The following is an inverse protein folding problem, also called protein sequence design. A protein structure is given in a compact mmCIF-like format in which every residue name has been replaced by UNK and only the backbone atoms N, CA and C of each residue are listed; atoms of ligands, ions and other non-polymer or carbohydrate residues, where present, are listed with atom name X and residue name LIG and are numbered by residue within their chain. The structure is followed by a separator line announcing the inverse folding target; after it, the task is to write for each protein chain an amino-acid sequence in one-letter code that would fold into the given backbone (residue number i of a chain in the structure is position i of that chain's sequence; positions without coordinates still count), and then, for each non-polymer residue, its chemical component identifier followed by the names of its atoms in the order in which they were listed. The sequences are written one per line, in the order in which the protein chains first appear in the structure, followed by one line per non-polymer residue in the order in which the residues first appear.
data_IF_898912110547
#
_entry.id   IF_898912110547
#
_cell.length_a   1.000
_cell.length_b   1.000
_cell.length_c   1.000
_cell.angle_alpha   90.00
_cell.angle_beta   90.00
_cell.angle_gamma   90.00
#
_symmetry.space_group_name_H-M   'P 1'
#
loop_
_entity.id
_entity.type
_entity.pdbx_description
1 polymer ?
#
# COMPACT_ATOMS: atom_id res chain seq x y z
N UNK A 1 3.32 0.00 69.86
CA UNK A 1 2.75 1.58 68.97
C UNK A 1 3.61 2.81 68.64
N UNK A 2 4.47 1.96 67.58
CA UNK A 2 4.12 1.46 66.35
C UNK A 2 3.86 2.95 65.55
N UNK A 3 4.70 3.29 64.63
CA UNK A 3 5.04 3.19 63.18
C UNK A 3 3.50 3.53 63.08
N UNK A 4 3.12 4.85 62.38
CA UNK A 4 2.72 5.28 61.51
C UNK A 4 2.59 6.70 61.66
N UNK A 5 3.63 7.82 60.98
CA UNK A 5 3.33 8.25 59.64
C UNK A 5 4.69 8.85 59.33
N UNK A 6 5.81 7.96 58.82
CA UNK A 6 6.26 7.81 58.08
C UNK A 6 6.43 7.80 56.78
N UNK A 7 5.27 7.62 55.81
CA UNK A 7 5.04 7.06 54.79
C UNK A 7 4.03 8.38 54.29
N UNK A 8 4.40 9.89 53.46
CA UNK A 8 4.16 10.35 52.67
C UNK A 8 5.26 11.30 52.70
N UNK A 9 5.44 11.41 51.43
CA UNK A 9 6.83 12.18 50.35
C UNK A 9 7.85 11.29 50.21
N UNK A 10 7.56 9.92 49.93
CA UNK A 10 8.77 9.63 48.79
C UNK A 10 8.47 9.66 47.38
N UNK A 11 8.47 11.62 47.11
CA UNK A 11 7.30 11.57 46.14
C UNK A 11 8.53 10.91 44.54
N UNK A 12 7.67 10.38 44.15
CA UNK A 12 8.11 9.37 42.77
C UNK A 12 8.70 10.46 41.62
N UNK A 13 10.38 10.07 41.87
CA UNK A 13 10.80 11.27 40.75
C UNK A 13 11.00 11.43 40.28
N UNK A 14 10.12 12.37 39.30
CA UNK A 14 9.82 12.29 37.82
C UNK A 14 11.14 12.32 36.55
N UNK A 15 11.63 10.96 36.43
CA UNK A 15 12.24 10.30 36.18
C UNK A 15 12.50 10.28 34.17
N UNK A 16 11.28 10.63 34.02
CA UNK A 16 10.48 10.97 32.18
C UNK A 16 11.52 12.30 31.83
N UNK A 17 11.26 13.33 33.37
CA UNK A 17 11.43 14.72 33.02
C UNK A 17 13.40 15.57 32.92
N UNK A 18 14.26 13.97 33.52
CA UNK A 18 15.39 14.00 33.67
C UNK A 18 15.96 13.49 32.55
N UNK A 19 15.39 13.08 31.79
CA UNK A 19 16.04 11.89 30.32
C UNK A 19 16.53 13.28 29.24
N UNK A 20 17.92 13.37 28.76
CA UNK A 20 17.65 14.64 27.50
C UNK A 20 16.73 14.28 26.53
N UNK A 21 16.78 15.67 25.90
CA UNK A 21 15.57 15.89 24.67
C UNK A 21 15.96 14.88 23.70
N UNK A 22 16.91 13.90 22.95
CA UNK A 22 17.24 13.64 22.04
C UNK A 22 16.75 12.03 22.51
N UNK A 23 16.24 11.74 23.50
CA UNK A 23 15.86 10.49 24.21
C UNK A 23 14.50 10.45 24.56
N UNK A 24 13.58 11.72 24.61
CA UNK A 24 12.48 11.95 24.53
C UNK A 24 12.23 12.19 23.20
N UNK A 25 12.70 12.75 22.31
CA UNK A 25 12.19 12.73 20.76
C UNK A 25 12.21 11.23 20.30
N UNK A 26 13.23 10.40 20.80
CA UNK A 26 13.29 9.41 20.22
C UNK A 26 12.05 8.40 21.20
N UNK A 27 11.64 8.70 22.02
CA UNK A 27 10.23 7.94 22.87
C UNK A 27 9.05 8.16 22.03
N UNK A 28 9.11 9.84 21.50
CA UNK A 28 7.75 10.13 21.18
C UNK A 28 7.64 9.93 19.38
N UNK A 29 8.82 9.32 18.56
CA UNK A 29 9.25 8.88 17.63
C UNK A 29 8.49 7.67 17.32
N UNK A 30 8.43 6.72 19.09
CA UNK A 30 7.75 5.47 18.37
C UNK A 30 6.78 5.16 19.37
N UNK A 31 6.04 6.33 19.18
CA UNK A 31 4.38 6.45 19.14
C UNK A 31 3.85 6.61 18.08
N UNK A 32 2.49 5.33 17.84
CA UNK A 32 2.07 4.94 16.47
C UNK A 32 1.30 6.36 15.80
N UNK A 33 0.72 6.82 16.94
CA UNK A 33 -0.50 7.77 16.09
C UNK A 33 0.37 9.18 17.15
N UNK A 34 -0.12 10.74 15.71
CA UNK A 34 0.23 11.56 16.28
C UNK A 34 -0.52 12.12 17.28
N UNK A 35 -1.90 12.08 17.49
CA UNK A 35 -2.85 12.10 19.23
C UNK A 35 -1.71 11.91 20.32
N UNK A 36 -1.19 10.68 20.33
CA UNK A 36 -0.72 9.98 21.41
C UNK A 36 0.64 11.11 21.81
N UNK A 37 1.56 11.17 20.86
CA UNK A 37 2.62 12.59 20.42
C UNK A 37 1.74 13.52 20.86
N UNK A 38 0.91 14.11 20.84
CA UNK A 38 0.46 15.62 21.13
C UNK A 38 -0.19 15.45 22.54
N UNK A 39 -0.88 14.01 22.64
CA UNK A 39 -1.18 13.85 24.34
C UNK A 39 0.01 14.11 25.69
N UNK A 40 0.98 14.07 24.88
CA UNK A 40 2.47 14.10 25.76
C UNK A 40 2.53 15.32 26.42
N UNK A 41 1.91 16.44 25.65
CA UNK A 41 2.26 17.68 25.57
C UNK A 41 2.03 18.33 27.45
N UNK A 42 0.80 17.28 27.76
CA UNK A 42 0.41 17.80 29.03
C UNK A 42 1.65 16.84 30.29
N UNK A 43 2.32 16.13 30.07
CA UNK A 43 3.20 15.83 30.78
C UNK A 43 3.82 16.09 31.80
N UNK A 44 4.70 17.46 30.73
CA UNK A 44 5.54 18.37 31.38
C UNK A 44 5.77 20.16 31.09
N UNK A 45 5.78 21.01 31.16
CA UNK A 45 6.43 21.93 30.44
C UNK A 45 7.13 21.57 29.19
N UNK A 46 8.33 20.92 29.43
CA UNK A 46 9.06 20.35 28.68
C UNK A 46 8.40 19.67 27.36
N UNK A 47 7.56 18.87 27.84
CA UNK A 47 7.51 18.15 26.75
C UNK A 47 6.44 18.73 26.08
N UNK A 48 5.50 19.87 26.15
CA UNK A 48 4.70 20.92 25.85
C UNK A 48 5.04 21.35 24.39
N UNK A 49 6.34 21.20 24.08
CA UNK A 49 6.70 22.21 23.00
C UNK A 49 7.39 20.47 22.16
N UNK A 50 8.14 19.49 22.76
CA UNK A 50 8.84 18.23 22.32
C UNK A 50 8.07 18.01 20.92
N UNK A 51 7.00 17.64 21.04
CA UNK A 51 6.28 16.53 20.27
C UNK A 51 6.08 17.78 18.85
N UNK A 52 6.14 18.93 18.66
CA UNK A 52 6.21 19.58 17.41
C UNK A 52 7.88 19.20 16.80
N UNK A 53 9.16 19.01 17.08
CA UNK A 53 9.96 18.39 16.56
C UNK A 53 10.02 17.18 15.53
N UNK A 54 9.42 16.05 16.05
CA UNK A 54 8.91 14.59 15.92
C UNK A 54 7.77 14.67 14.46
N UNK A 55 8.31 13.57 13.76
CA UNK A 55 7.32 13.86 12.33
C UNK A 55 5.72 12.83 13.10
N UNK A 56 5.10 13.35 12.42
CA UNK A 56 3.71 12.70 12.81
C UNK A 56 2.93 12.08 11.22
N UNK A 57 2.59 10.70 12.02
CA UNK A 57 1.62 9.86 11.40
C UNK A 57 -0.01 10.61 12.02
N UNK A 58 -0.77 10.69 10.86
CA UNK A 58 -1.93 10.71 10.93
C UNK A 58 -2.71 9.55 10.29
N UNK A 59 -3.88 8.63 11.20
CA UNK A 59 -4.72 7.54 10.17
C UNK A 59 -6.21 7.95 10.53
N UNK A 60 -6.33 7.87 9.19
CA UNK A 60 -8.63 7.69 9.43
C UNK A 60 -8.98 6.76 8.73
N UNK A 61 -9.58 5.84 9.70
CA UNK A 61 -9.73 4.29 9.12
C UNK A 61 -11.57 4.32 9.23
N UNK A 62 -12.30 4.35 8.21
CA UNK A 62 -13.65 4.03 8.10
C UNK A 62 -13.57 2.87 7.30
N UNK A 63 -13.30 1.89 7.62
CA UNK A 63 -13.22 0.56 6.28
C UNK A 63 -14.74 -0.41 6.68
N UNK A 64 -14.91 -0.28 7.22
CA UNK A 64 -16.61 -1.53 7.64
C UNK A 64 -17.43 -1.01 8.29
N UNK A 65 -18.29 -0.89 7.36
CA UNK A 65 -19.67 -1.00 8.50
C UNK A 65 -20.59 0.25 9.17
N UNK A 66 -21.18 1.58 8.72
CA UNK A 66 -21.86 2.10 8.97
C UNK A 66 -22.76 2.85 8.25
N UNK A 67 -23.46 3.49 8.70
CA UNK A 67 -24.90 4.07 8.36
C UNK A 67 -23.90 5.44 7.91
N UNK A 68 -25.13 6.22 6.86
CA UNK A 68 -24.66 7.02 6.16
C UNK A 68 -24.61 8.31 7.32
N UNK A 69 -25.37 8.21 8.24
CA UNK A 69 -24.85 9.14 9.22
C UNK A 69 -23.47 8.95 9.76
N UNK A 70 -23.28 7.61 10.05
CA UNK A 70 -21.20 7.45 10.73
C UNK A 70 -20.79 7.94 9.37
N UNK A 71 -20.74 7.67 8.26
CA UNK A 71 -19.81 8.25 7.17
C UNK A 71 -19.80 9.78 7.04
N UNK A 72 -20.56 10.32 7.56
CA UNK A 72 -20.51 12.29 7.61
C UNK A 72 -20.02 12.36 8.54
N UNK A 73 -20.37 11.93 10.03
CA UNK A 73 -19.95 12.05 11.09
C UNK A 73 -18.14 12.02 11.02
N UNK A 74 -17.98 10.80 10.37
CA UNK A 74 -16.30 10.90 9.84
C UNK A 74 -15.70 11.28 9.46
N UNK A 75 -16.60 11.95 8.10
CA UNK A 75 -15.99 13.02 7.09
C UNK A 75 -15.94 14.29 8.22
N UNK A 76 -16.96 14.92 8.58
CA UNK A 76 -16.99 16.32 9.48
C UNK A 76 -15.68 15.93 10.88
N UNK A 77 -15.16 14.60 10.97
CA UNK A 77 -14.11 14.24 12.59
C UNK A 77 -13.05 14.95 11.78
N UNK A 78 -12.52 14.21 10.29
CA UNK A 78 -11.57 14.29 9.34
C UNK A 78 -11.03 15.58 8.80
N UNK A 79 -12.45 16.18 8.74
CA UNK A 79 -12.18 17.49 8.23
C UNK A 79 -11.51 18.90 9.33
N UNK A 80 -11.51 18.80 10.86
CA UNK A 80 -11.89 19.14 11.99
C UNK A 80 -10.58 19.07 12.34
N UNK A 81 -9.80 17.90 12.03
CA UNK A 81 -8.66 17.55 12.24
C UNK A 81 -7.62 17.95 11.50
N UNK A 82 -7.69 17.97 10.16
CA UNK A 82 -7.50 18.85 9.33
C UNK A 82 -7.03 20.41 9.73
N UNK A 83 -8.16 20.92 9.91
CA UNK A 83 -7.96 22.40 10.44
C UNK A 83 -6.92 22.44 11.36
N UNK A 84 -7.08 21.70 12.48
CA UNK A 84 -5.98 21.66 13.49
C UNK A 84 -4.56 21.45 13.06
N UNK A 85 -4.49 20.67 12.01
CA UNK A 85 -3.07 20.00 11.42
C UNK A 85 -2.24 20.76 10.51
N UNK A 86 -3.21 21.70 9.56
CA UNK A 86 -2.75 22.45 8.69
C UNK A 86 -1.66 23.65 9.15
N UNK A 87 -1.02 23.85 10.19
CA UNK A 87 -0.26 24.39 10.58
C UNK A 87 1.08 23.70 11.18
N UNK A 88 0.66 22.29 11.17
CA UNK A 88 1.68 21.51 11.55
C UNK A 88 2.97 21.17 10.34
N UNK A 89 4.04 21.59 10.41
CA UNK A 89 5.09 21.25 9.41
C UNK A 89 5.85 20.22 8.93
N UNK A 90 5.44 18.90 10.23
CA UNK A 90 6.00 17.70 10.76
C UNK A 90 5.03 16.87 10.32
N UNK A 91 4.34 16.80 9.42
CA UNK A 91 3.10 15.32 8.97
C UNK A 91 4.12 14.38 7.66
N UNK A 92 4.67 13.10 8.10
CA UNK A 92 4.75 12.48 7.62
C UNK A 92 4.51 11.66 6.72
N UNK A 93 3.00 11.02 7.70
CA UNK A 93 2.35 10.31 6.87
C UNK A 93 0.97 10.52 6.72
N UNK A 94 0.01 10.51 5.96
CA UNK A 94 -1.21 10.37 6.26
C UNK A 94 -2.20 9.28 5.68
N UNK A 95 -3.22 8.62 6.48
CA UNK A 95 -4.02 7.82 5.82
C UNK A 95 -5.03 8.01 5.67
N UNK A 96 -6.33 7.66 4.91
CA UNK A 96 -7.64 7.91 5.23
C UNK A 96 -8.26 6.87 4.41
N UNK A 97 -8.85 6.42 5.17
CA UNK A 97 -9.53 5.11 4.57
C UNK A 97 -11.27 5.42 4.56
N UNK A 98 -12.00 4.58 3.59
CA UNK A 98 -13.58 5.49 3.60
C UNK A 98 -14.08 4.00 2.52
N UNK A 99 -15.16 3.40 3.77
CA UNK A 99 -16.12 1.99 3.46
C UNK A 99 -16.60 2.33 1.74
N UNK A 100 -17.48 3.95 1.33
CA UNK A 100 -17.81 3.87 0.62
C UNK A 100 -18.24 5.54 0.24
N UNK A 101 -17.63 5.42 -0.87
CA UNK A 101 -17.76 6.61 -1.15
C UNK A 101 -19.32 7.15 -2.07
N UNK A 102 -19.18 8.40 -1.80
CA UNK A 102 -20.49 8.91 -2.27
C UNK A 102 -20.09 10.60 -3.18
N UNK A 103 -20.86 10.63 -4.40
CA UNK A 103 -20.46 12.13 -5.02
C UNK A 103 -20.82 13.08 -3.92
N UNK A 104 -21.56 13.30 -3.43
CA UNK A 104 -21.59 14.21 -2.08
C UNK A 104 -20.51 14.79 -1.61
N UNK A 105 -19.43 13.82 -1.44
CA UNK A 105 -18.70 13.84 -0.33
C UNK A 105 -16.86 14.37 -1.70
N UNK A 106 -17.21 14.73 -2.45
CA UNK A 106 -16.12 15.05 -3.81
C UNK A 106 -15.34 15.75 -3.06
N UNK A 107 -15.85 16.72 -2.68
CA UNK A 107 -15.29 18.21 -2.55
C UNK A 107 -14.11 17.68 -0.90
N UNK A 108 -15.52 16.91 0.22
CA UNK A 108 -14.18 16.67 1.20
C UNK A 108 -12.64 15.60 1.34
N UNK A 109 -13.35 14.58 0.21
CA UNK A 109 -11.87 13.88 -0.28
C UNK A 109 -10.98 14.96 -1.39
N UNK A 110 -11.50 15.50 -1.70
CA UNK A 110 -10.30 16.84 -2.22
C UNK A 110 -9.59 17.36 -1.73
N UNK A 111 -10.49 17.95 -0.64
CA UNK A 111 -9.71 18.56 0.63
C UNK A 111 -8.59 17.58 1.59
N UNK A 112 -8.93 16.54 1.64
CA UNK A 112 -8.10 15.11 2.09
C UNK A 112 -6.78 15.57 0.98
N UNK A 113 -6.82 15.07 -0.04
CA UNK A 113 -5.97 14.86 -1.04
C UNK A 113 -5.26 16.06 -0.93
N UNK A 114 -5.81 17.45 -1.23
CA UNK A 114 -5.63 18.78 -1.07
C UNK A 114 -4.24 18.74 0.05
N UNK A 115 -4.80 18.32 1.39
CA UNK A 115 -4.28 18.59 2.35
C UNK A 115 -2.84 17.57 2.35
N UNK A 116 -2.84 16.59 1.94
CA UNK A 116 -1.69 15.83 1.76
C UNK A 116 -0.93 16.13 1.22
N UNK A 117 -1.23 16.39 -0.10
CA UNK A 117 0.04 17.05 -1.21
C UNK A 117 0.18 18.17 -1.09
N UNK A 118 -0.14 19.39 -0.90
CA UNK A 118 -0.17 20.80 -0.99
C UNK A 118 -0.20 21.31 0.30
N UNK A 119 -0.45 21.38 1.39
CA UNK A 119 -0.52 22.07 2.89
C UNK A 119 0.50 21.02 3.48
N UNK A 120 0.04 19.40 4.14
CA UNK A 120 1.00 18.94 4.60
C UNK A 120 2.41 18.69 4.40
N UNK A 121 2.40 18.23 2.48
CA UNK A 121 3.19 18.00 1.89
C UNK A 121 3.86 16.45 2.29
N UNK A 122 2.96 15.52 2.76
CA UNK A 122 3.75 14.38 3.12
C UNK A 122 4.60 13.51 2.49
N UNK A 123 4.99 12.50 2.73
CA UNK A 123 5.90 11.82 1.81
C UNK A 123 5.54 10.38 1.90
N UNK A 124 4.19 9.82 2.75
CA UNK A 124 3.41 8.81 2.52
C UNK A 124 1.65 9.36 2.42
N UNK A 125 1.19 8.64 1.59
CA UNK A 125 -0.51 8.94 1.31
C UNK A 125 -0.99 7.66 1.00
N UNK A 126 -1.99 7.54 1.77
CA UNK A 126 -2.80 6.01 1.46
C UNK A 126 -4.45 6.92 1.46
N UNK A 127 -5.05 6.76 0.52
CA UNK A 127 -6.53 6.66 0.22
C UNK A 127 -6.88 5.41 -0.08
N UNK A 128 -8.06 5.18 0.50
CA UNK A 128 -8.87 3.73 -0.01
C UNK A 128 -10.31 3.83 0.68
N UNK A 129 -10.48 3.36 -0.98
CA UNK A 129 -12.22 3.41 -0.72
C UNK A 129 -12.54 1.84 -1.23
N UNK A 130 -13.40 1.56 -0.04
CA UNK A 130 -13.29 -0.19 -0.03
C UNK A 130 -14.65 -0.50 -1.21
N UNK A 131 -15.47 0.62 -1.25
CA UNK A 131 -16.81 0.29 -1.56
C UNK A 131 -17.60 0.79 -2.57
N UNK A 132 -18.66 0.97 -3.34
CA UNK A 132 -19.02 1.74 -3.99
C UNK A 132 -19.37 1.52 -5.33
N UNK A 133 -20.59 2.11 -5.84
CA UNK A 133 -20.68 1.84 -7.69
C UNK A 133 -20.18 2.80 -8.37
N UNK A 134 -19.57 4.00 -7.35
CA UNK A 134 -18.42 4.90 -8.71
C UNK A 134 -16.92 5.03 -8.07
N UNK A 135 -16.36 5.18 -8.93
CA UNK A 135 -14.89 5.24 -8.53
C UNK A 135 -14.66 7.08 -7.97
N UNK A 136 -13.90 7.38 -6.96
CA UNK A 136 -13.07 8.65 -7.06
C UNK A 136 -12.54 9.18 -8.20
N UNK A 137 -12.72 10.01 -8.49
CA UNK A 137 -11.95 10.63 -9.39
C UNK A 137 -10.55 11.60 -8.77
N UNK A 138 -9.33 11.04 -9.09
CA UNK A 138 -7.98 11.48 -8.41
C UNK A 138 -8.01 12.93 -9.01
N UNK A 139 -7.57 13.67 -7.76
CA UNK A 139 -7.70 14.86 -8.24
C UNK A 139 -6.18 15.60 -9.53
N UNK A 140 -6.14 16.31 -10.44
CA UNK A 140 -5.32 16.62 -11.31
C UNK A 140 -4.11 17.52 -10.48
N UNK A 141 -4.47 18.30 -9.57
CA UNK A 141 -3.53 19.44 -8.83
C UNK A 141 -2.25 17.82 -8.21
N UNK A 142 -2.91 16.60 -7.78
CA UNK A 142 -2.09 15.61 -7.12
C UNK A 142 -0.90 14.77 -8.26
N UNK A 143 -1.13 14.60 -9.31
CA UNK A 143 0.07 14.21 -10.39
C UNK A 143 1.21 14.81 -10.36
N UNK A 144 1.25 16.33 -9.59
CA UNK A 144 2.54 17.45 -9.77
C UNK A 144 2.93 16.90 -8.36
N UNK A 145 3.02 16.47 -7.50
CA UNK A 145 3.60 16.56 -6.25
C UNK A 145 4.64 15.89 -6.36
N UNK A 146 5.77 16.42 -5.59
CA UNK A 146 7.36 16.12 -6.07
C UNK A 146 7.66 15.12 -4.27
N UNK A 147 6.73 15.29 -3.20
CA UNK A 147 7.41 15.06 -1.80
C UNK A 147 6.99 13.62 -2.03
N UNK A 148 6.16 13.16 -2.51
CA UNK A 148 5.78 11.61 -2.08
C UNK A 148 6.64 10.27 -2.30
N UNK A 149 6.96 9.79 -1.66
CA UNK A 149 7.76 8.67 -1.26
C UNK A 149 6.99 7.24 -1.64
N UNK A 150 5.66 7.48 -1.05
CA UNK A 150 4.92 6.03 -1.24
C UNK A 150 3.35 6.39 -1.11
N UNK A 151 2.28 6.15 -2.34
CA UNK A 151 1.22 6.50 -2.57
C UNK A 151 0.19 4.94 -2.73
N UNK A 152 -0.18 4.99 -1.81
CA UNK A 152 -1.32 4.14 -1.90
C UNK A 152 -2.62 4.50 -2.78
N UNK A 153 -3.34 4.45 -3.84
CA UNK A 153 -4.65 4.37 -3.80
C UNK A 153 -5.57 3.23 -4.27
N UNK A 154 -6.64 3.07 -3.89
CA UNK A 154 -7.88 2.21 -3.27
C UNK A 154 -9.36 2.61 -3.74
N UNK A 155 -9.78 1.79 -4.90
CA UNK A 155 -10.64 2.81 -5.20
C UNK A 155 -11.19 3.88 -6.02
N UNK A 156 -9.98 4.71 -6.74
CA UNK A 156 -9.79 5.35 -7.02
C UNK A 156 -9.18 5.49 -8.89
N UNK A 157 -9.97 6.39 -9.46
CA UNK A 157 -10.10 6.37 -11.17
C UNK A 157 -9.12 7.30 -11.11
N UNK A 158 -7.89 6.85 -11.88
CA UNK A 158 -6.65 7.53 -12.39
C UNK A 158 -7.19 8.66 -13.91
N UNK A 159 -7.14 9.94 -13.96
CA UNK A 159 -7.13 10.89 -14.90
C UNK A 159 -6.25 11.46 -15.64
N UNK A 160 -4.59 11.08 -15.36
CA UNK A 160 -4.26 12.52 -15.55
C UNK A 160 -4.05 12.94 -16.96
N UNK A 161 -3.99 14.59 -16.59
CA UNK A 161 -4.37 15.58 -17.62
C UNK A 161 -3.33 16.22 -18.55
N UNK A 162 -2.12 14.99 -18.14
CA UNK A 162 -1.13 15.51 -18.94
C UNK A 162 0.16 15.01 -18.08
N UNK A 163 1.33 14.91 -18.62
CA UNK A 163 2.18 14.52 -17.89
C UNK A 163 2.58 14.20 -16.24
N UNK A 164 2.37 13.14 -15.81
CA UNK A 164 2.83 12.99 -14.73
C UNK A 164 4.12 13.69 -13.76
N UNK A 165 3.90 14.15 -12.63
CA UNK A 165 5.64 14.48 -11.86
C UNK A 165 5.40 13.93 -10.37
N UNK A 166 5.96 12.25 -10.19
CA UNK A 166 5.97 11.77 -8.71
C UNK A 166 7.67 11.32 -8.93
N UNK A 167 8.20 12.35 -9.06
CA UNK A 167 10.03 12.18 -9.56
C UNK A 167 10.36 11.62 -8.26
N UNK A 168 9.92 11.41 -6.94
CA UNK A 168 10.20 11.15 -5.39
C UNK A 168 9.75 9.88 -5.03
N UNK A 169 8.64 9.35 -5.79
CA UNK A 169 8.00 8.09 -5.35
C UNK A 169 9.08 6.99 -5.66
N UNK A 170 8.61 6.19 -4.58
CA UNK A 170 9.67 5.04 -4.50
C UNK A 170 8.47 3.49 -4.97
N UNK A 171 7.77 3.93 -3.86
CA UNK A 171 6.31 3.01 -3.96
C UNK A 171 4.82 3.11 -4.26
N UNK A 172 4.60 2.66 -5.05
CA UNK A 172 3.23 3.31 -5.90
C UNK A 172 2.28 1.56 -5.55
N UNK A 173 1.16 2.20 -5.19
CA UNK A 173 0.17 0.57 -4.80
C UNK A 173 -1.22 1.16 -5.07
N UNK A 174 -1.83 0.68 -6.12
CA UNK A 174 -3.03 0.84 -7.31
C UNK A 174 -3.81 -0.07 -7.18
N UNK A 175 -4.97 -0.33 -6.68
CA UNK A 175 -5.71 -0.65 -6.96
C UNK A 175 -7.65 -0.86 -6.87
N UNK A 176 -8.57 -1.75 -6.85
CA UNK A 176 -9.77 -1.70 -7.24
C UNK A 176 -10.56 -0.38 -8.14
N UNK A 177 -9.73 -0.65 -9.38
CA UNK A 177 -9.72 -0.09 -10.72
C UNK A 177 -10.01 -0.58 -11.88
N UNK A 178 -10.39 -0.11 -13.11
CA UNK A 178 -10.41 -0.54 -14.41
C UNK A 178 -9.11 0.38 -14.77
N UNK A 179 -8.02 0.20 -15.25
CA UNK A 179 -6.97 0.25 -15.80
C UNK A 179 -7.12 0.32 -17.11
N UNK A 180 -7.45 1.18 -18.25
CA UNK A 180 -7.86 1.49 -19.40
C UNK A 180 -7.19 2.29 -20.27
N UNK A 181 -6.89 2.35 -21.61
CA UNK A 181 -6.34 3.30 -22.25
C UNK A 181 -4.83 4.15 -22.16
N UNK A 182 -4.13 3.41 -21.59
CA UNK A 182 -2.53 3.34 -21.37
C UNK A 182 -2.38 4.22 -20.24
N UNK A 183 -2.97 4.10 -18.92
CA UNK A 183 -2.88 5.08 -18.45
C UNK A 183 -2.09 4.91 -17.31
N UNK A 184 -1.64 3.87 -17.14
CA UNK A 184 -0.52 3.06 -16.54
C UNK A 184 0.62 3.22 -17.00
N UNK A 185 0.72 3.37 -18.48
CA UNK A 185 1.86 3.97 -19.12
C UNK A 185 2.73 5.37 -19.19
N UNK A 186 1.31 6.09 -18.44
CA UNK A 186 1.51 7.62 -18.46
C UNK A 186 2.08 7.92 -16.85
N UNK A 187 1.40 6.63 -15.98
CA UNK A 187 1.58 7.28 -14.78
C UNK A 187 3.13 6.79 -14.16
N UNK A 188 3.32 5.42 -14.62
CA UNK A 188 4.82 5.11 -14.53
C UNK A 188 5.91 5.90 -15.28
N UNK A 189 5.58 6.81 -16.54
CA UNK A 189 6.42 7.53 -16.80
C UNK A 189 6.99 8.92 -16.07
N UNK A 190 5.93 9.30 -14.99
CA UNK A 190 6.28 10.21 -14.48
C UNK A 190 6.74 9.98 -12.53
N UNK A 191 7.18 8.07 -12.97
CA UNK A 191 7.75 7.87 -11.75
C UNK A 191 8.98 7.37 -11.69
N UNK A 192 10.05 8.03 -12.50
CA UNK A 192 11.35 7.76 -12.39
C UNK A 192 12.28 7.02 -11.31
N UNK A 193 11.72 7.28 -10.53
CA UNK A 193 12.58 6.63 -8.85
C UNK A 193 12.01 5.44 -8.40
N UNK A 194 10.58 5.02 -8.93
CA UNK A 194 9.75 3.78 -8.86
C UNK A 194 10.89 2.66 -8.49
N UNK A 195 10.94 1.72 -7.45
CA UNK A 195 11.55 0.76 -7.03
C UNK A 195 10.20 -0.73 -7.19
N UNK A 196 9.24 -0.18 -6.19
CA UNK A 196 7.93 -1.31 -6.14
C UNK A 196 6.77 -0.51 -6.43
N UNK A 197 6.18 -1.52 -7.45
CA UNK A 197 4.37 -1.31 -7.74
C UNK A 197 4.21 -2.50 -7.25
N UNK A 198 2.46 -2.24 -7.06
CA UNK A 198 1.75 -2.89 -6.28
C UNK A 198 0.06 -2.92 -7.00
N UNK A 199 -0.42 -3.64 -7.61
CA UNK A 199 -1.69 -3.98 -8.18
C UNK A 199 -2.23 -4.94 -7.74
N UNK A 200 -3.39 -3.80 -7.00
CA UNK A 200 -4.52 -4.63 -6.45
C UNK A 200 -5.96 -5.05 -6.92
N UNK A 201 -6.87 -6.25 -7.48
CA UNK A 201 -7.82 -6.02 -7.71
C UNK A 201 -8.33 -5.41 -8.90
N UNK A 202 -7.16 -5.53 -9.76
CA UNK A 202 -7.21 -4.55 -10.88
C UNK A 202 -7.78 -5.31 -12.22
N UNK A 203 -8.28 -4.53 -13.26
CA UNK A 203 -8.84 -4.85 -14.50
C UNK A 203 -8.72 -4.22 -16.04
N UNK A 204 -8.80 -4.37 -16.70
CA UNK A 204 -8.38 -3.00 -18.25
C UNK A 204 -7.11 -3.48 -18.27
N UNK A 205 -6.36 -4.25 -17.84
CA UNK A 205 -4.71 -4.46 -18.43
C UNK A 205 -4.50 -5.80 -18.90
N UNK A 206 -4.07 -5.81 -20.45
CA UNK A 206 -3.71 -6.59 -21.34
C UNK A 206 -1.91 -7.24 -21.26
N UNK A 207 -1.64 -5.60 -21.07
CA UNK A 207 0.17 -5.94 -21.34
C UNK A 207 0.65 -4.67 -20.32
N UNK A 208 1.68 -5.15 -19.68
CA UNK A 208 2.02 -4.24 -18.70
C UNK A 208 3.63 -3.46 -18.98
N UNK A 209 4.04 -3.37 -19.50
CA UNK A 209 5.35 -2.95 -20.07
C UNK A 209 6.24 -2.24 -18.86
N UNK A 210 7.10 -2.44 -18.33
CA UNK A 210 8.22 -1.58 -17.35
C UNK A 210 9.29 -1.87 -17.46
N UNK A 211 10.19 -0.46 -18.27
CA UNK A 211 11.35 0.08 -18.69
C UNK A 211 12.06 0.41 -17.75
N UNK A 212 11.35 0.96 -16.59
CA UNK A 212 12.01 1.61 -15.39
C UNK A 212 13.36 0.89 -14.57
N UNK A 213 14.28 1.31 -14.97
CA UNK A 213 16.00 0.50 -14.97
C UNK A 213 15.83 0.78 -12.74
N UNK A 214 14.95 1.24 -12.00
CA UNK A 214 14.91 0.92 -10.66
C UNK A 214 13.90 0.00 -10.38
N UNK A 215 12.71 -0.11 -10.77
CA UNK A 215 11.80 -0.68 -10.27
C UNK A 215 12.23 -2.27 -10.43
N UNK A 216 11.77 -2.80 -9.13
CA UNK A 216 13.01 -4.18 -8.83
C UNK A 216 11.60 -5.40 -8.42
N UNK A 217 10.41 -4.37 -7.85
CA UNK A 217 9.78 -5.38 -7.17
C UNK A 217 7.95 -5.05 -8.15
N UNK A 218 7.67 -5.92 -8.73
CA UNK A 218 6.21 -6.53 -8.57
C UNK A 218 5.73 -7.06 -8.07
N UNK A 219 4.49 -6.69 -7.22
CA UNK A 219 3.06 -7.51 -6.83
C UNK A 219 2.10 -7.12 -7.35
N UNK A 220 1.36 -8.51 -7.82
CA UNK A 220 0.20 -8.62 -8.37
C UNK A 220 -0.84 -9.14 -7.50
N UNK A 221 -1.93 -9.07 -7.14
CA UNK A 221 -2.74 -9.27 -6.26
C UNK A 221 -4.28 -9.50 -7.06
N UNK A 222 -4.87 -10.19 -7.31
CA UNK A 222 -6.25 -10.57 -8.03
C UNK A 222 -6.11 -9.21 -9.17
N UNK A 223 -6.04 -10.44 -10.13
CA UNK A 223 -6.07 -10.08 -11.45
C UNK A 223 -7.84 -10.47 -12.48
N UNK A 224 -8.42 -9.70 -12.17
CA UNK A 224 -9.56 -9.91 -12.37
C UNK A 224 -9.69 -9.93 -14.04
N UNK A 225 -8.89 -9.59 -14.99
CA UNK A 225 -8.80 -9.73 -16.27
C UNK A 225 -8.30 -11.33 -17.02
N UNK A 226 -8.85 -11.83 -17.93
CA UNK A 226 -7.97 -13.32 -18.56
C UNK A 226 -7.47 -13.30 -19.10
N UNK A 227 -6.16 -12.03 -19.40
CA UNK A 227 -4.83 -12.46 -19.62
C UNK A 227 -4.38 -11.20 -19.66
N UNK A 228 -3.14 -11.29 -18.85
CA UNK A 228 -1.89 -10.42 -18.71
C UNK A 228 -0.72 -10.65 -19.24
N UNK A 229 0.05 -9.94 -20.47
CA UNK A 229 1.14 -10.16 -20.70
C UNK A 229 2.00 -8.61 -20.17
N UNK A 230 3.16 -9.62 -19.09
CA UNK A 230 4.34 -8.74 -18.65
C UNK A 230 5.79 -8.57 -18.76
N UNK A 231 6.05 -7.19 -19.53
CA UNK A 231 7.33 -7.11 -20.03
C UNK A 231 8.26 -5.82 -18.85
N UNK A 232 9.05 -6.84 -18.24
CA UNK A 232 9.72 -6.13 -17.01
C UNK A 232 10.74 -6.75 -16.75
N UNK A 233 11.67 -6.49 -17.93
CA UNK A 233 13.18 -7.37 -17.49
C UNK A 233 14.21 -6.65 -16.91
N UNK A 234 13.99 -6.14 -15.56
CA UNK A 234 15.00 -5.47 -14.56
C UNK A 234 13.99 -5.61 -13.28
N UNK A 235 12.97 -6.58 -12.95
CA UNK A 235 12.40 -6.70 -12.15
C UNK A 235 13.33 -8.13 -11.17
N UNK A 236 13.31 -7.86 -10.18
CA UNK A 236 13.95 -9.05 -9.12
C UNK A 236 13.01 -9.70 -8.82
N UNK A 237 12.06 -9.18 -7.79
CA UNK A 237 10.82 -9.63 -7.11
C UNK A 237 9.67 -9.79 -7.94
N UNK A 238 9.01 -11.06 -8.20
CA UNK A 238 7.88 -11.09 -8.82
C UNK A 238 6.53 -11.94 -7.61
N UNK A 239 5.87 -11.27 -6.98
CA UNK A 239 4.44 -11.82 -6.67
C UNK A 239 3.39 -11.37 -7.22
N UNK A 240 2.69 -13.09 -7.22
CA UNK A 240 1.51 -13.05 -7.39
C UNK A 240 0.25 -13.77 -6.49
N UNK A 241 -0.39 -13.05 -6.25
CA UNK A 241 -1.64 -13.49 -5.25
C UNK A 241 -2.68 -13.77 -6.03
N UNK A 242 -4.00 -14.67 -5.19
CA UNK A 242 -5.15 -14.71 -5.85
C UNK A 242 -5.53 -15.46 -6.88
N UNK A 243 -6.65 -14.58 -7.41
CA UNK A 243 -7.04 -14.84 -8.67
C UNK A 243 -6.39 -14.31 -9.85
N UNK A 244 -5.61 -15.13 -10.76
CA UNK A 244 -4.24 -14.15 -11.58
C UNK A 244 -4.48 -15.46 -13.01
N UNK A 245 -5.71 -15.39 -13.87
CA UNK A 245 -5.65 -16.32 -14.79
C UNK A 245 -4.80 -15.63 -15.91
N UNK A 246 -4.19 -16.73 -16.85
CA UNK A 246 -3.75 -16.38 -17.84
C UNK A 246 -2.44 -15.38 -17.96
N UNK A 247 -1.56 -15.28 -16.92
CA UNK A 247 -0.08 -14.16 -16.63
C UNK A 247 1.11 -15.17 -17.84
N UNK A 248 1.15 -14.05 -19.18
CA UNK A 248 2.00 -14.48 -19.83
C UNK A 248 3.57 -13.49 -19.32
N UNK A 249 4.69 -14.39 -18.98
CA UNK A 249 5.73 -13.87 -18.51
C UNK A 249 6.73 -14.86 -19.49
N UNK A 250 6.95 -14.09 -20.19
CA UNK A 250 8.34 -15.11 -21.68
C UNK A 250 9.51 -14.37 -20.63
N UNK A 251 10.32 -15.36 -20.90
CA UNK A 251 11.79 -15.64 -20.50
C UNK A 251 12.70 -14.60 -20.48
N UNK A 252 12.57 -13.94 -21.56
CA UNK A 252 13.23 -12.63 -21.57
C UNK A 252 12.89 -11.69 -21.12
N UNK A 253 11.66 -11.33 -20.57
CA UNK A 253 10.81 -10.27 -20.45
C UNK A 253 11.13 -10.04 -18.55
N UNK A 254 12.06 -11.26 -18.03
CA UNK A 254 11.86 -11.56 -16.51
C UNK A 254 13.52 -11.99 -16.65
N UNK A 255 14.31 -11.90 -17.06
CA UNK A 255 15.94 -12.57 -17.08
C UNK A 255 16.21 -11.93 -15.71
N UNK A 256 16.18 -10.86 -15.29
CA UNK A 256 16.51 -10.11 -14.11
C UNK A 256 15.89 -10.87 -12.91
N UNK A 257 14.36 -11.91 -12.80
CA UNK A 257 14.07 -12.58 -11.88
C UNK A 257 14.83 -13.30 -11.07
N UNK A 258 15.10 -12.75 -9.53
CA UNK A 258 15.86 -13.70 -8.58
C UNK A 258 14.77 -14.15 -7.60
N UNK A 259 13.68 -13.66 -7.22
CA UNK A 259 12.42 -14.18 -6.48
C UNK A 259 11.02 -14.27 -7.46
N UNK A 260 10.62 -15.22 -7.17
CA UNK A 260 9.16 -14.92 -7.80
C UNK A 260 8.45 -16.12 -6.51
N UNK A 261 7.26 -15.33 -5.79
CA UNK A 261 6.48 -15.85 -5.18
C UNK A 261 4.89 -15.91 -5.48
N UNK A 262 4.24 -17.17 -5.92
CA UNK A 262 3.30 -17.67 -6.56
C UNK A 262 1.91 -18.03 -5.15
N UNK A 263 1.09 -17.43 -4.65
CA UNK A 263 0.29 -17.68 -3.96
C UNK A 263 -0.83 -17.59 -4.83
N UNK A 264 -1.32 -18.52 -5.58
CA UNK A 264 -2.49 -18.14 -6.83
C UNK A 264 -3.65 -19.50 -6.07
N UNK A 265 -5.01 -19.22 -6.69
CA UNK A 265 -5.96 -19.38 -6.37
C UNK A 265 -6.88 -19.87 -7.62
N UNK A 266 -7.17 -21.06 -7.57
CA UNK A 266 -8.28 -21.56 -9.01
C UNK A 266 -9.69 -20.67 -8.44
N UNK A 267 -10.52 -20.44 -9.82
CA UNK A 267 -12.03 -20.55 -9.82
C UNK A 267 -12.24 -21.56 -9.82
N UNK A 268 -12.85 -22.14 -9.25
CA UNK A 268 -13.51 -23.32 -9.17
C UNK A 268 -14.92 -22.80 -9.96
N UNK A 269 -15.00 -22.96 -10.89
CA UNK A 269 -16.02 -22.45 -12.07
C UNK A 269 -16.70 -24.37 -12.01
N UNK A 270 -18.00 -24.26 -12.15
CA UNK A 270 -18.66 -25.42 -12.36
C UNK A 270 -18.82 -26.75 -13.66
N UNK A 271 -17.33 -26.46 -14.27
CA UNK A 271 -16.70 -27.41 -15.22
C UNK A 271 -15.67 -27.65 -15.02
N UNK A 272 -15.01 -28.88 -16.31
CA UNK A 272 -14.09 -29.52 -15.75
C UNK A 272 -13.12 -28.97 -16.76
N UNK A 273 -13.48 -28.35 -17.86
CA UNK A 273 -12.66 -27.50 -18.70
C UNK A 273 -11.65 -26.55 -18.08
N UNK A 274 -12.50 -25.45 -17.20
CA UNK A 274 -12.08 -24.51 -16.40
C UNK A 274 -10.59 -24.94 -15.74
N UNK A 275 -10.71 -26.23 -15.36
CA UNK A 275 -9.71 -26.55 -14.49
C UNK A 275 -8.75 -26.86 -15.37
N UNK A 276 -8.85 -27.31 -16.54
CA UNK A 276 -7.23 -27.98 -17.71
C UNK A 276 -6.62 -27.05 -18.43
N UNK A 277 -7.61 -25.49 -18.48
CA UNK A 277 -6.82 -24.55 -19.09
C UNK A 277 -6.25 -23.54 -18.11
N UNK A 278 -6.52 -23.62 -16.62
CA UNK A 278 -5.99 -23.06 -15.46
C UNK A 278 -5.04 -23.56 -15.23
N UNK A 279 -4.69 -25.26 -15.40
CA UNK A 279 -3.57 -26.00 -15.47
C UNK A 279 -2.73 -25.69 -16.56
N UNK A 280 -2.93 -25.39 -17.28
CA UNK A 280 -1.91 -24.62 -18.19
C UNK A 280 -1.41 -23.74 -18.56
N UNK A 281 -1.61 -22.79 -17.95
CA UNK A 281 -2.05 -21.10 -17.59
C UNK A 281 -0.46 -21.27 -16.35
N UNK A 282 -1.04 -22.06 -15.22
CA UNK A 282 -0.01 -22.26 -14.12
C UNK A 282 1.63 -22.83 -14.60
N UNK A 283 1.11 -24.15 -15.65
CA UNK A 283 2.54 -24.97 -16.26
C UNK A 283 3.41 -23.72 -16.90
N UNK A 284 2.70 -23.03 -17.54
CA UNK A 284 3.31 -22.23 -18.69
C UNK A 284 4.20 -20.95 -17.82
N UNK A 285 3.32 -20.22 -16.54
CA UNK A 285 4.28 -19.46 -15.61
C UNK A 285 4.87 -20.02 -15.19
N UNK A 286 4.90 -21.17 -14.00
CA UNK A 286 6.24 -22.06 -13.51
C UNK A 286 7.00 -21.94 -14.77
N UNK A 287 7.10 -22.87 -15.76
CA UNK A 287 8.35 -22.95 -17.02
C UNK A 287 8.96 -21.16 -16.72
N UNK A 288 7.84 -20.61 -16.73
CA UNK A 288 8.70 -19.09 -16.87
C UNK A 288 9.61 -18.24 -15.87
N UNK A 289 9.23 -18.79 -14.59
CA UNK A 289 10.14 -18.45 -13.75
C UNK A 289 11.35 -19.60 -13.30
N UNK A 290 11.16 -20.81 -13.72
CA UNK A 290 11.90 -22.03 -13.41
C UNK A 290 13.41 -21.64 -13.36
N UNK A 291 13.82 -20.69 -13.73
CA UNK A 291 15.22 -19.79 -13.25
C UNK A 291 15.63 -19.10 -12.19
N UNK A 292 14.76 -18.89 -11.82
CA UNK A 292 14.69 -18.03 -10.31
C UNK A 292 15.72 -18.58 -9.15
N UNK A 293 16.44 -18.23 -8.17
CA UNK A 293 16.83 -18.56 -7.21
C UNK A 293 16.24 -19.09 -5.93
N UNK A 294 14.60 -17.86 -5.55
CA UNK A 294 14.13 -18.15 -4.92
C UNK A 294 12.59 -18.81 -5.55
N UNK A 295 12.22 -19.45 -5.34
CA UNK A 295 10.80 -19.94 -5.58
C UNK A 295 9.83 -20.48 -4.45
N UNK A 296 9.08 -19.55 -4.21
CA UNK A 296 7.65 -19.52 -3.02
C UNK A 296 6.53 -20.08 -3.56
N UNK A 297 6.11 -21.25 -3.31
CA UNK A 297 4.49 -21.71 -3.82
C UNK A 297 3.78 -21.74 -2.84
N UNK A 298 2.30 -21.27 -3.03
CA UNK A 298 0.94 -21.01 -1.73
C UNK A 298 0.50 -22.56 -1.83
N UNK A 299 -0.27 -22.95 -0.83
CA UNK A 299 -0.99 -24.41 -0.57
C UNK A 299 -1.58 -24.95 -1.76
N UNK A 300 -2.60 -24.31 -2.51
CA UNK A 300 -3.04 -24.14 -4.11
C UNK A 300 -1.87 -24.92 -5.20
N UNK A 301 -1.28 -23.70 -5.07
CA UNK A 301 0.19 -24.24 -5.97
C UNK A 301 0.89 -25.38 -5.74
N UNK A 302 1.39 -25.86 -4.18
CA UNK A 302 2.26 -27.09 -4.32
C UNK A 302 1.14 -28.20 -4.33
N UNK A 303 0.37 -28.17 -4.04
CA UNK A 303 -1.24 -29.53 -3.80
C UNK A 303 -0.90 -29.45 -5.51
N UNK A 304 -1.61 -28.67 -6.27
CA UNK A 304 -1.07 -29.15 -7.79
C UNK A 304 0.35 -29.46 -8.49
N UNK A 305 1.89 -29.05 -7.81
CA UNK A 305 2.50 -29.41 -8.01
C UNK A 305 2.61 -30.90 -7.91
N UNK A 306 2.17 -31.65 -6.91
CA UNK A 306 2.20 -32.68 -6.59
C UNK A 306 1.68 -33.80 -7.11
N UNK A 307 0.29 -33.37 -8.08
CA UNK A 307 -0.77 -33.93 -8.38
C UNK A 307 -0.41 -34.70 -10.03
N UNK A 308 0.39 -33.04 -10.45
CA UNK A 308 1.29 -33.25 -12.02
C UNK A 308 2.17 -33.82 -12.03
N UNK A 309 2.76 -34.69 -12.57
CA UNK A 309 3.86 -35.64 -12.48
C UNK A 309 4.79 -34.55 -13.00
N UNK A 310 5.46 -33.71 -12.35
CA UNK A 310 6.47 -32.98 -13.16
C UNK A 310 7.72 -33.15 -12.80
N UNK A 311 7.86 -34.54 -12.96
CA UNK A 311 9.15 -35.06 -12.30
C UNK A 311 10.31 -34.96 -13.51
N UNK A 312 10.32 -33.80 -13.94
CA UNK A 312 11.24 -33.44 -15.15
C UNK A 312 11.85 -31.98 -14.60
N UNK A 313 11.27 -31.46 -13.69
CA UNK A 313 11.49 -30.41 -12.89
C UNK A 313 12.37 -30.55 -11.47
N UNK A 314 13.54 -31.28 -11.75
CA UNK A 314 14.60 -31.44 -10.77
C UNK A 314 15.64 -30.73 -9.90
N UNK A 315 15.15 -29.01 -10.37
CA UNK A 315 16.19 -28.20 -10.09
C UNK A 315 15.31 -26.73 -9.12
N UNK A 316 14.01 -27.15 -8.88
CA UNK A 316 13.41 -25.88 -7.78
C UNK A 316 13.64 -26.58 -6.32
N UNK A 317 14.36 -26.21 -5.84
CA UNK A 317 14.51 -25.60 -4.26
C UNK A 317 13.48 -25.60 -3.68
N UNK A 318 12.26 -25.76 -3.49
CA UNK A 318 11.17 -25.27 -2.78
C UNK A 318 11.47 -24.57 -1.15
N UNK A 319 11.25 -23.65 -0.80
CA UNK A 319 11.17 -23.77 0.27
C UNK A 319 10.19 -23.38 0.82
N UNK A 320 9.32 -24.59 1.05
CA UNK A 320 7.82 -24.51 2.11
C UNK A 320 8.05 -23.37 3.24
N UNK A 321 7.48 -22.19 3.10
CA UNK A 321 6.83 -21.81 4.73
C UNK A 321 6.00 -23.00 5.02
N UNK A 322 5.92 -23.41 6.48
CA UNK A 322 4.77 -23.87 7.23
C UNK A 322 4.02 -23.14 7.71
#
# INVERSE_FOLDING_TARGET
MEMQSKIMARGDRDRLSHLPDKVLLHILSMLPEGKEVVRSSVLSKRWRFLWKSVPISLDFDLSFGYSEKGIRDFVGSVNRELHYWRSFEKIRKFRVSLYKYEKSYIKDIDLWVHFATKVANVEEFTLEICYGGYLYEFPQFAYKNTSLRNLVLRGCKLSPPGRVNWSRLVSLSIGDLELTGGIMGEVLSGCPNLECLELYSVSGIHRLEISNLKLRKLIIEENMDGKLEILAPYIQHLQLSGFCPDINLRQRNAASLVTAVLYLTAHFGNEEDDLEEECSYFKQLLRSVAHVENLELGPWCIEFYSYSSLSKIQHLAIKSSL
#
